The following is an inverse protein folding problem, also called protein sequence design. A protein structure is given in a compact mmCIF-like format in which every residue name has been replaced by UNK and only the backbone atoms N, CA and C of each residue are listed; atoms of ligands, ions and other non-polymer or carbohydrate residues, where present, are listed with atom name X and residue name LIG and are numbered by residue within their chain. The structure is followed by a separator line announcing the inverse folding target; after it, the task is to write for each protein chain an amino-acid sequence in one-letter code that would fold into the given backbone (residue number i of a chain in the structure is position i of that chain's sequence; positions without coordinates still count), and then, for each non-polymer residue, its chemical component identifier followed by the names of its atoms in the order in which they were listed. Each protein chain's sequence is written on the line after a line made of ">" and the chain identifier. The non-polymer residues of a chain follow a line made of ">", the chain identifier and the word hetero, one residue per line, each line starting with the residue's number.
data_IF_437199130135
#
_entry.id   IF_437199130135
#
_cell.length_a   1.000
_cell.length_b   1.000
_cell.length_c   1.000
_cell.angle_alpha   90.00
_cell.angle_beta   90.00
_cell.angle_gamma   90.00
#
_symmetry.space_group_name_H-M   'P 1'
#
loop_
_entity.id
_entity.type
_entity.pdbx_description
1 polymer ?
#
# COMPACT_ATOMS: atom_id res chain seq x y z
N UNK A 1 43.75 -13.99 8.43
CA UNK A 1 42.63 -14.84 8.27
C UNK A 1 42.15 -15.37 9.52
N UNK A 2 41.07 -15.04 9.44
CA UNK A 2 39.94 -14.82 10.73
C UNK A 2 38.98 -15.77 10.84
N UNK A 3 39.54 -16.94 11.73
CA UNK A 3 38.70 -18.17 12.05
C UNK A 3 37.00 -17.34 12.45
N UNK A 4 36.13 -18.37 11.30
CA UNK A 4 35.17 -18.13 11.91
C UNK A 4 34.63 -19.43 12.69
N UNK A 5 33.60 -19.14 13.65
CA UNK A 5 33.46 -19.97 14.74
C UNK A 5 33.00 -21.02 14.70
N UNK A 6 32.01 -22.09 15.03
CA UNK A 6 31.66 -23.08 14.56
C UNK A 6 30.27 -22.87 14.48
N UNK A 7 29.06 -22.66 13.49
CA UNK A 7 28.40 -22.18 13.89
C UNK A 7 27.44 -23.35 14.85
N UNK A 8 26.45 -22.59 15.55
CA UNK A 8 25.48 -23.46 16.42
C UNK A 8 24.44 -23.67 15.63
N UNK A 9 24.53 -24.27 14.49
CA UNK A 9 23.13 -24.35 14.12
C UNK A 9 23.13 -26.36 13.97
N UNK A 10 23.35 -27.00 14.98
CA UNK A 10 23.42 -28.23 14.99
C UNK A 10 22.65 -28.77 15.92
N UNK A 11 21.91 -29.93 15.74
CA UNK A 11 21.10 -31.25 16.75
C UNK A 11 22.39 -31.22 18.11
N UNK A 12 22.19 -30.42 19.08
CA UNK A 12 22.88 -30.59 20.20
C UNK A 12 23.29 -32.34 21.18
N UNK A 13 22.26 -32.97 21.22
CA UNK A 13 22.53 -34.34 21.12
C UNK A 13 22.99 -35.79 20.22
N UNK A 14 23.52 -34.78 18.85
CA UNK A 14 24.04 -36.07 18.14
C UNK A 14 24.58 -35.26 16.71
N UNK A 15 24.72 -33.79 17.35
CA UNK A 15 26.02 -33.39 16.71
C UNK A 15 26.00 -32.77 15.14
N UNK A 16 24.59 -33.31 14.80
CA UNK A 16 24.42 -33.18 13.12
C UNK A 16 23.55 -31.45 12.85
N UNK A 17 23.65 -31.46 12.01
CA UNK A 17 23.71 -29.64 11.25
C UNK A 17 22.66 -29.94 10.30
N UNK A 18 21.88 -31.01 10.53
CA UNK A 18 20.62 -31.14 9.29
C UNK A 18 19.36 -31.57 9.44
N UNK A 19 19.22 -31.21 11.39
CA UNK A 19 17.86 -30.86 11.61
C UNK A 19 18.18 -30.53 13.62
N UNK A 20 16.91 -30.18 13.92
CA UNK A 20 16.59 -29.60 15.15
C UNK A 20 16.50 -30.54 16.05
N UNK A 21 16.48 -30.24 17.42
CA UNK A 21 16.71 -31.26 18.47
C UNK A 21 15.54 -31.92 18.54
N UNK A 22 14.38 -31.06 18.16
CA UNK A 22 12.91 -32.34 18.08
C UNK A 22 12.44 -32.85 16.38
N UNK A 23 13.37 -32.76 15.89
CA UNK A 23 13.35 -34.38 14.75
C UNK A 23 14.70 -34.82 15.04
N UNK A 24 15.29 -35.11 16.31
CA UNK A 24 16.60 -35.94 15.92
C UNK A 24 15.90 -37.51 16.29
N UNK A 25 16.23 -38.69 15.15
CA UNK A 25 15.66 -39.87 15.48
C UNK A 25 16.30 -40.92 16.72
N UNK A 26 17.62 -40.51 17.33
CA UNK A 26 18.15 -40.83 18.58
C UNK A 26 17.26 -40.08 19.67
N UNK A 27 16.14 -39.71 19.79
CA UNK A 27 15.16 -39.25 20.79
C UNK A 27 13.91 -40.48 21.55
N UNK A 28 14.02 -41.38 20.39
CA UNK A 28 13.59 -42.58 21.14
C UNK A 28 13.81 -43.45 21.84
N UNK A 29 15.13 -43.65 22.93
CA UNK A 29 15.37 -44.19 23.43
C UNK A 29 16.05 -43.42 24.78
N UNK A 30 15.16 -42.50 25.73
CA UNK A 30 15.72 -42.85 27.00
C UNK A 30 15.55 -44.02 27.59
N UNK A 31 16.77 -44.06 28.58
CA UNK A 31 16.43 -45.67 29.69
C UNK A 31 15.59 -44.93 30.21
N UNK A 32 14.49 -45.97 30.38
CA UNK A 32 13.23 -46.32 31.58
C UNK A 32 14.09 -45.27 33.41
N UNK A 33 13.71 -44.39 33.55
CA UNK A 33 14.08 -44.34 34.48
C UNK A 33 14.35 -45.25 35.97
N UNK A 34 14.80 -46.21 36.38
CA UNK A 34 15.17 -46.83 37.28
C UNK A 34 14.65 -46.15 38.41
N UNK A 35 13.96 -46.23 39.04
CA UNK A 35 13.47 -45.08 40.35
C UNK A 35 14.18 -45.70 41.46
N UNK A 36 15.49 -44.85 41.85
CA UNK A 36 16.15 -44.74 42.49
C UNK A 36 16.76 -44.01 43.35
N UNK A 37 15.95 -42.81 43.19
CA UNK A 37 16.32 -41.26 43.88
C UNK A 37 15.37 -40.59 44.14
N UNK A 38 13.81 -40.92 45.04
CA UNK A 38 13.09 -40.19 45.22
C UNK A 38 13.85 -39.10 46.53
N UNK A 39 13.91 -37.87 45.95
CA UNK A 39 14.34 -36.89 47.65
C UNK A 39 12.91 -36.41 47.40
N UNK A 40 11.79 -36.25 48.39
CA UNK A 40 10.72 -35.82 48.64
C UNK A 40 11.44 -33.94 48.25
N UNK A 41 11.10 -33.28 47.66
CA UNK A 41 10.56 -31.93 47.05
C UNK A 41 9.38 -31.31 47.23
N UNK A 42 9.21 -31.07 48.36
CA UNK A 42 8.05 -29.96 48.48
C UNK A 42 7.77 -28.94 47.63
N UNK A 43 6.08 -28.78 46.99
CA UNK A 43 5.51 -28.94 45.90
C UNK A 43 6.15 -27.17 45.44
N UNK A 44 5.77 -27.54 43.79
CA UNK A 44 6.65 -25.77 43.83
C UNK A 44 5.00 -25.38 43.32
N UNK A 45 4.67 -24.54 44.26
CA UNK A 45 3.60 -23.33 43.33
C UNK A 45 4.00 -22.52 42.25
N UNK A 46 3.12 -22.16 41.65
CA UNK A 46 3.46 -21.22 40.39
C UNK A 46 3.54 -22.27 38.91
N UNK A 47 2.71 -22.62 38.15
CA UNK A 47 2.77 -22.60 36.57
C UNK A 47 2.46 -21.54 35.88
N UNK A 48 3.76 -20.77 35.69
CA UNK A 48 3.55 -19.91 34.42
C UNK A 48 2.44 -20.57 33.26
N UNK A 49 1.46 -20.07 32.32
CA UNK A 49 1.04 -20.03 31.08
C UNK A 49 1.64 -19.43 30.28
N UNK A 50 1.99 -20.39 29.27
CA UNK A 50 2.73 -19.51 27.72
C UNK A 50 1.89 -18.37 27.10
N UNK A 51 2.44 -17.92 26.42
CA UNK A 51 2.05 -16.64 25.62
C UNK A 51 1.57 -17.58 24.61
N UNK A 52 0.15 -18.10 24.34
CA UNK A 52 0.00 -18.13 22.67
C UNK A 52 0.28 -17.49 21.47
N UNK A 53 0.75 -17.80 20.70
CA UNK A 53 1.24 -17.25 19.30
C UNK A 53 0.10 -17.53 18.37
N UNK A 54 -0.46 -16.49 17.72
CA UNK A 54 -1.51 -16.97 16.93
C UNK A 54 -1.29 -17.06 15.10
N UNK A 55 -1.45 -18.63 15.57
CA UNK A 55 -1.45 -18.65 13.88
C UNK A 55 -2.17 -18.75 13.48
N UNK A 56 -2.74 -18.31 12.42
CA UNK A 56 -3.63 -18.48 11.14
C UNK A 56 -4.57 -19.67 10.91
N UNK A 57 -5.97 -19.14 10.87
CA UNK A 57 -7.31 -19.47 10.42
C UNK A 57 -7.28 -20.74 9.11
N UNK A 58 -7.56 -22.12 9.99
CA UNK A 58 -8.65 -23.15 8.95
C UNK A 58 -9.22 -23.39 9.65
N UNK A 59 -10.49 -22.91 8.09
CA UNK A 59 -11.87 -23.37 8.17
C UNK A 59 -11.94 -24.84 7.72
N UNK A 60 -12.82 -25.28 9.13
CA UNK A 60 -13.56 -26.36 8.89
C UNK A 60 -14.62 -26.61 9.31
N UNK A 61 -15.86 -26.77 8.54
CA UNK A 61 -17.16 -27.02 8.88
C UNK A 61 -17.53 -28.49 10.01
N UNK A 62 -17.60 -28.07 10.91
CA UNK A 62 -18.22 -29.92 11.40
C UNK A 62 -19.72 -29.23 12.20
N UNK A 63 -20.74 -30.00 11.90
CA UNK A 63 -22.13 -30.23 12.20
C UNK A 63 -22.86 -30.16 14.24
N UNK A 64 -23.89 -29.46 13.93
CA UNK A 64 -24.36 -29.48 15.35
C UNK A 64 -24.72 -30.93 15.99
N UNK A 65 -23.87 -31.44 16.68
CA UNK A 65 -24.83 -32.81 17.60
C UNK A 65 -25.47 -32.46 19.20
N UNK A 66 -26.70 -33.27 18.90
CA UNK A 66 -27.66 -32.79 19.75
C UNK A 66 -27.44 -33.42 21.07
N UNK A 67 -27.79 -33.24 22.20
CA UNK A 67 -27.33 -34.04 23.34
C UNK A 67 -28.42 -35.14 23.36
N UNK A 68 -28.34 -36.41 23.41
CA UNK A 68 -29.29 -37.45 24.06
C UNK A 68 -29.47 -36.93 25.33
N UNK A 69 -30.36 -37.24 26.22
CA UNK A 69 -30.83 -36.78 27.64
C UNK A 69 -31.61 -38.50 27.73
N UNK A 70 -30.83 -39.09 28.62
CA UNK A 70 -31.43 -40.72 29.47
C UNK A 70 -32.37 -40.15 30.86
N UNK A 71 -33.41 -40.03 31.07
CA UNK A 71 -34.06 -39.50 32.48
C UNK A 71 -33.93 -41.29 33.14
N UNK A 72 -33.07 -40.81 34.47
CA UNK A 72 -33.23 -41.70 35.43
C UNK A 72 -33.59 -40.97 36.86
N UNK A 73 -34.88 -41.65 37.26
CA UNK A 73 -35.02 -40.70 38.20
C UNK A 73 -33.81 -41.62 39.86
N UNK A 74 -33.40 -40.94 40.42
CA UNK A 74 -33.48 -41.52 41.86
C UNK A 74 -33.88 -40.60 42.94
N UNK A 75 -34.56 -40.98 43.84
CA UNK A 75 -35.30 -40.04 44.56
C UNK A 75 -34.32 -40.03 45.95
N UNK A 76 -34.44 -38.65 46.60
CA UNK A 76 -34.72 -38.41 48.33
C UNK A 76 -33.01 -38.90 49.07
N UNK A 77 -32.50 -37.71 48.95
CA UNK A 77 -32.35 -37.27 50.21
C UNK A 77 -31.76 -35.70 50.41
N UNK A 78 -32.57 -35.31 51.82
CA UNK A 78 -32.44 -34.14 52.40
C UNK A 78 -31.07 -33.76 52.53
N UNK A 79 -30.52 -32.99 51.99
CA UNK A 79 -29.18 -32.35 52.07
C UNK A 79 -29.42 -30.74 52.29
N UNK A 80 -29.50 -30.41 53.81
CA UNK A 80 -28.88 -29.49 54.35
C UNK A 80 -28.29 -28.81 54.29
N UNK A 81 -28.32 -27.48 53.63
CA UNK A 81 -27.11 -26.37 54.06
C UNK A 81 -26.10 -26.07 53.29
N UNK A 82 -25.86 -26.56 51.82
CA UNK A 82 -25.16 -26.54 50.93
C UNK A 82 -25.62 -24.98 49.82
N UNK A 83 -25.64 -23.73 50.86
CA UNK A 83 -25.93 -22.85 49.44
C UNK A 83 -24.15 -22.58 48.58
N UNK A 84 -24.60 -23.00 47.81
CA UNK A 84 -23.47 -22.92 46.41
C UNK A 84 -23.52 -21.23 46.57
N UNK A 85 -22.06 -20.84 47.15
CA UNK A 85 -21.45 -19.67 47.22
C UNK A 85 -21.52 -19.11 46.03
N UNK A 86 -22.45 -18.23 45.61
CA UNK A 86 -22.78 -17.87 44.19
C UNK A 86 -21.11 -17.84 43.75
N UNK A 87 -20.54 -18.48 42.56
CA UNK A 87 -19.50 -18.19 42.22
C UNK A 87 -19.01 -16.72 41.77
N UNK A 88 -18.40 -16.00 42.73
CA UNK A 88 -17.80 -14.85 43.16
C UNK A 88 -16.42 -14.59 42.14
N UNK A 89 -15.58 -15.63 41.61
CA UNK A 89 -14.96 -15.34 40.67
C UNK A 89 -15.45 -15.61 39.29
N UNK A 90 -16.35 -16.16 38.86
CA UNK A 90 -16.76 -16.37 37.72
C UNK A 90 -17.89 -15.00 37.08
N UNK A 91 -18.15 -14.32 38.35
CA UNK A 91 -18.96 -12.92 37.73
C UNK A 91 -17.69 -12.64 37.93
N UNK A 92 -16.49 -12.20 38.50
CA UNK A 92 -15.37 -10.99 38.55
C UNK A 92 -15.04 -11.25 37.59
N UNK A 93 -14.90 -12.41 36.95
CA UNK A 93 -13.75 -13.00 35.36
C UNK A 93 -14.79 -12.06 34.43
N UNK A 94 -16.28 -12.54 34.62
CA UNK A 94 -17.08 -12.35 33.40
C UNK A 94 -16.75 -10.45 33.32
N UNK A 95 -16.94 -9.98 34.34
CA UNK A 95 -16.44 -8.33 34.24
C UNK A 95 -15.63 -7.86 33.75
N UNK A 96 -13.86 -8.54 33.98
CA UNK A 96 -13.09 -8.41 33.43
C UNK A 96 -12.99 -8.35 32.07
N UNK A 97 -13.48 -9.84 31.41
CA UNK A 97 -13.42 -9.82 30.01
C UNK A 97 -14.51 -8.98 29.10
N UNK A 98 -16.04 -8.55 29.82
CA UNK A 98 -16.58 -7.58 29.51
C UNK A 98 -15.98 -6.27 29.47
N UNK A 99 -15.15 -5.84 30.21
CA UNK A 99 -13.79 -4.82 30.22
C UNK A 99 -12.93 -4.87 29.20
N UNK A 100 -12.58 -5.71 28.77
CA UNK A 100 -11.42 -6.20 27.91
C UNK A 100 -11.60 -5.92 26.31
N UNK A 101 -13.12 -6.71 26.21
CA UNK A 101 -14.01 -6.90 24.99
C UNK A 101 -14.37 -5.37 24.50
N UNK A 102 -14.63 -4.47 25.58
CA UNK A 102 -15.06 -3.16 25.35
C UNK A 102 -13.54 -2.06 25.02
N UNK A 103 -12.61 -2.76 25.64
CA UNK A 103 -11.30 -1.73 25.06
C UNK A 103 -10.88 -2.35 23.74
N UNK A 104 -11.26 -3.54 23.59
CA UNK A 104 -10.48 -4.00 22.03
C UNK A 104 -11.51 -3.67 21.06
N UNK A 105 -12.84 -3.12 21.00
CA UNK A 105 -14.06 -3.17 20.25
C UNK A 105 -13.60 -1.43 20.16
N UNK A 106 -13.48 -0.77 21.19
CA UNK A 106 -13.01 0.82 21.12
C UNK A 106 -11.68 1.33 20.41
N UNK A 107 -11.02 0.05 20.52
CA UNK A 107 -9.71 0.24 19.57
C UNK A 107 -9.95 -0.16 18.05
N UNK A 108 -10.72 -1.20 18.20
CA UNK A 108 -11.11 -1.02 16.69
C UNK A 108 -11.49 -0.18 16.00
N UNK A 109 -12.89 0.21 16.79
CA UNK A 109 -13.56 1.19 16.27
C UNK A 109 -12.89 2.53 16.14
N UNK A 110 -12.03 2.87 16.74
CA UNK A 110 -11.27 4.26 16.55
C UNK A 110 -9.93 3.85 15.45
N UNK A 111 -9.66 2.62 15.15
CA UNK A 111 -8.43 2.34 13.68
C UNK A 111 -9.54 2.08 12.58
N UNK A 112 -11.15 2.17 12.53
CA UNK A 112 -11.52 1.75 11.84
C UNK A 112 -12.00 3.23 11.27
N UNK A 113 -12.35 4.40 12.36
CA UNK A 113 -12.53 5.64 11.99
C UNK A 113 -11.22 6.28 11.32
N UNK A 114 -10.28 5.92 12.08
CA UNK A 114 -9.28 6.81 11.25
C UNK A 114 -9.18 6.72 10.03
N UNK A 115 -9.20 5.12 9.53
CA UNK A 115 -9.17 4.56 8.20
C UNK A 115 -10.67 5.32 7.32
N UNK A 116 -11.10 5.41 7.48
CA UNK A 116 -12.36 6.24 7.07
C UNK A 116 -11.95 7.60 7.14
N UNK A 117 -11.42 8.68 7.87
CA UNK A 117 -11.16 9.32 7.64
C UNK A 117 -9.55 9.91 6.48
N UNK A 118 -9.28 8.75 6.70
CA UNK A 118 -7.85 8.43 5.87
C UNK A 118 -8.46 8.75 3.96
N UNK A 119 -9.52 7.39 4.01
CA UNK A 119 -10.13 7.37 2.80
C UNK A 119 -11.10 8.81 2.10
N UNK A 120 -11.85 9.40 3.08
CA UNK A 120 -12.49 10.60 2.98
C UNK A 120 -11.13 11.58 1.99
N UNK A 121 -10.57 11.44 2.96
CA UNK A 121 -8.98 12.76 2.55
C UNK A 121 -8.40 12.42 1.41
N UNK A 122 -8.07 11.18 0.67
CA UNK A 122 -7.98 10.49 -0.38
C UNK A 122 -8.98 11.26 -1.34
N UNK A 123 -10.30 11.07 -1.48
CA UNK A 123 -11.35 10.92 -2.23
C UNK A 123 -11.72 12.42 -2.14
N UNK A 124 -11.34 12.94 -1.15
CA UNK A 124 -10.90 14.72 -1.35
C UNK A 124 -10.28 15.47 -2.19
N UNK A 125 -8.73 14.88 -2.18
CA UNK A 125 -7.35 15.12 -2.54
C UNK A 125 -7.69 14.82 -4.09
N UNK A 126 -8.17 13.68 -4.75
CA UNK A 126 -8.41 13.13 -5.83
C UNK A 126 -9.72 14.19 -6.52
N UNK A 127 -10.94 14.83 -5.75
CA UNK A 127 -11.69 15.79 -6.68
C UNK A 127 -11.14 17.03 -6.68
N UNK A 128 -10.07 17.57 -5.98
CA UNK A 128 -9.26 18.92 -5.85
C UNK A 128 -8.53 18.51 -6.89
N UNK A 129 -8.24 17.61 -7.35
CA UNK A 129 -6.87 17.37 -8.87
C UNK A 129 -8.21 17.61 -9.57
N UNK A 130 -9.09 16.84 -10.23
CA UNK A 130 -10.32 16.77 -10.72
C UNK A 130 -10.69 17.99 -11.11
N UNK A 131 -10.82 19.02 -10.04
CA UNK A 131 -11.54 19.91 -10.35
C UNK A 131 -10.33 21.38 -10.63
N UNK A 132 -8.86 21.06 -10.32
CA UNK A 132 -7.62 21.82 -10.43
C UNK A 132 -7.60 21.94 -12.07
N UNK A 133 -7.47 20.60 -12.85
CA UNK A 133 -7.85 20.10 -13.96
C UNK A 133 -8.55 21.23 -15.20
N UNK A 134 -9.98 20.63 -14.62
CA UNK A 134 -10.88 21.32 -15.12
C UNK A 134 -11.00 22.43 -15.68
N UNK A 135 -10.45 23.43 -14.08
CA UNK A 135 -10.35 25.18 -13.63
C UNK A 135 -9.47 25.48 -14.97
N UNK A 136 -8.26 24.65 -15.30
CA UNK A 136 -6.91 24.90 -16.02
C UNK A 136 -7.37 24.63 -17.55
N UNK A 137 -8.27 23.39 -18.07
CA UNK A 137 -8.77 23.66 -19.29
C UNK A 137 -9.66 24.60 -19.44
N UNK A 138 -10.51 25.23 -19.00
CA UNK A 138 -11.24 26.06 -19.11
C UNK A 138 -10.93 27.66 -18.70
N UNK A 139 -10.21 27.90 -18.37
CA UNK A 139 -8.86 28.80 -18.70
C UNK A 139 -8.05 29.11 -19.59
N UNK A 140 -7.64 27.91 -20.50
CA UNK A 140 -7.10 27.67 -21.80
C UNK A 140 -7.62 27.74 -22.63
N UNK A 141 -9.38 27.55 -22.76
CA UNK A 141 -10.22 27.60 -23.73
C UNK A 141 -10.61 28.86 -23.78
N UNK A 142 -10.61 29.25 -22.12
CA UNK A 142 -10.87 31.13 -22.41
C UNK A 142 -9.80 31.98 -22.98
N UNK A 143 -8.69 31.85 -22.31
CA UNK A 143 -7.73 32.38 -23.16
C UNK A 143 -7.44 32.41 -24.76
N UNK A 144 -7.62 31.36 -25.34
CA UNK A 144 -7.93 31.04 -26.47
C UNK A 144 -9.00 32.58 -27.08
N UNK A 145 -10.10 32.12 -26.69
CA UNK A 145 -11.06 32.89 -26.93
C UNK A 145 -10.95 34.56 -27.07
N UNK A 146 -10.30 34.47 -25.50
CA UNK A 146 -9.73 35.93 -26.02
C UNK A 146 -8.78 36.23 -26.94
N UNK A 147 -7.81 35.21 -27.50
CA UNK A 147 -6.80 36.13 -28.33
C UNK A 147 -7.32 35.87 -29.56
N UNK A 148 -8.47 35.16 -29.84
CA UNK A 148 -9.70 35.37 -31.42
C UNK A 148 -10.19 36.48 -31.32
N UNK A 149 -11.17 36.58 -30.30
CA UNK A 149 -11.58 38.05 -30.40
C UNK A 149 -11.10 39.23 -30.69
N UNK A 150 -9.80 39.05 -29.49
CA UNK A 150 -8.59 40.47 -29.85
C UNK A 150 -8.37 40.41 -31.76
N UNK A 151 -8.15 39.28 -32.06
CA UNK A 151 -7.72 39.22 -33.72
C UNK A 151 -8.80 39.76 -34.52
N UNK A 152 -10.11 39.58 -33.76
CA UNK A 152 -11.48 39.70 -34.92
C UNK A 152 -11.68 41.16 -34.91
N UNK A 153 -11.14 41.75 -33.53
CA UNK A 153 -11.78 43.21 -33.29
C UNK A 153 -10.46 43.99 -33.94
N UNK A 154 -9.39 43.16 -34.00
CA UNK A 154 -7.97 44.29 -34.73
C UNK A 154 -8.39 44.12 -36.28
N UNK A 155 -9.23 42.95 -36.96
CA UNK A 155 -9.47 43.03 -38.11
C UNK A 155 -11.08 43.42 -38.49
N UNK A 156 -11.66 44.27 -37.47
CA UNK A 156 -13.19 44.96 -37.94
C UNK A 156 -12.67 46.13 -37.88
N UNK A 157 -11.79 46.97 -36.41
CA UNK A 157 -11.22 48.15 -36.52
C UNK A 157 -10.32 48.86 -37.45
N UNK A 158 -9.83 47.35 -38.21
CA UNK A 158 -9.02 48.27 -39.69
C UNK A 158 -9.67 47.94 -41.01
N UNK A 159 -11.45 47.44 -40.90
CA UNK A 159 -12.33 46.84 -42.01
C UNK A 159 -13.23 48.83 -41.85
N UNK A 160 -13.24 48.94 -40.63
CA UNK A 160 -14.02 50.06 -40.29
C UNK A 160 -13.36 51.87 -40.32
N UNK A 161 -11.97 51.61 -39.78
CA UNK A 161 -11.43 52.44 -39.76
C UNK A 161 -10.79 53.30 -41.44
N UNK A 162 -11.03 52.29 -42.44
CA UNK A 162 -10.82 52.60 -44.03
C UNK A 162 -11.82 53.41 -44.71
N UNK A 163 -13.37 53.80 -43.74
CA UNK A 163 -14.59 54.60 -44.54
C UNK A 163 -14.98 56.01 -44.37
N UNK A 164 -14.37 57.00 -43.68
CA UNK A 164 -14.31 57.77 -43.02
C UNK A 164 -13.76 59.19 -42.96
N UNK A 165 -13.02 59.04 -44.65
CA UNK A 165 -12.96 59.83 -45.30
C UNK A 165 -14.00 60.85 -46.70
N UNK A 166 -15.00 61.74 -46.04
CA UNK A 166 -15.53 62.20 -47.13
C UNK A 166 -14.90 63.04 -47.87
N UNK A 167 -14.32 62.27 -49.05
CA UNK A 167 -14.31 62.85 -50.13
C UNK A 167 -15.08 61.90 -51.24
N UNK A 168 -15.04 62.28 -52.13
CA UNK A 168 -16.12 61.52 -53.22
C UNK A 168 -15.48 60.09 -53.27
N UNK A 169 -15.82 59.55 -52.77
CA UNK A 169 -15.61 57.84 -52.43
C UNK A 169 -16.06 56.95 -53.77
N UNK A 170 -16.71 57.47 -54.41
CA UNK A 170 -16.98 56.51 -55.76
C UNK A 170 -15.56 56.05 -55.90
N UNK A 171 -14.35 56.80 -55.72
CA UNK A 171 -13.25 56.09 -55.99
C UNK A 171 -12.42 54.90 -55.14
N UNK A 172 -13.14 54.71 -54.36
CA UNK A 172 -12.52 54.10 -53.26
C UNK A 172 -12.99 52.42 -53.57
N UNK A 173 -14.30 52.58 -53.80
CA UNK A 173 -15.13 51.07 -54.00
C UNK A 173 -14.80 51.00 -56.08
N UNK A 174 -14.16 51.94 -56.58
CA UNK A 174 -13.77 51.71 -57.76
C UNK A 174 -12.28 51.52 -57.87
N UNK A 175 -11.46 51.24 -57.49
CA UNK A 175 -9.93 51.56 -56.92
C UNK A 175 -10.36 49.76 -55.97
N UNK A 176 -10.81 49.27 -55.33
CA UNK A 176 -11.67 48.00 -54.63
C UNK A 176 -11.80 46.87 -55.84
N UNK A 177 -12.50 47.72 -56.54
CA UNK A 177 -13.01 46.94 -57.45
C UNK A 177 -12.00 46.83 -58.78
N UNK A 178 -11.55 47.42 -58.95
CA UNK A 178 -10.28 47.13 -60.11
C UNK A 178 -9.04 46.57 -59.33
N UNK A 179 -8.70 46.64 -58.05
CA UNK A 179 -8.05 45.48 -56.90
C UNK A 179 -8.60 44.40 -57.44
N UNK A 180 -9.88 44.25 -57.11
CA UNK A 180 -10.31 42.56 -56.90
C UNK A 180 -10.32 42.17 -58.25
N UNK A 181 -10.99 43.32 -59.48
CA UNK A 181 -11.08 42.67 -61.02
C UNK A 181 -9.38 42.62 -61.32
N UNK A 182 -7.85 43.17 -60.58
CA UNK A 182 -6.68 42.44 -61.22
C UNK A 182 -6.01 41.22 -60.51
N UNK A 183 -6.71 41.13 -59.42
CA UNK A 183 -6.74 39.80 -58.06
C UNK A 183 -7.78 38.59 -58.56
N UNK A 184 -8.08 38.55 -59.52
CA UNK A 184 -9.29 37.80 -60.37
C UNK A 184 -8.80 37.88 -61.54
N UNK A 185 -8.11 38.63 -62.31
CA UNK A 185 -7.51 38.56 -63.64
C UNK A 185 -6.35 38.02 -63.08
N UNK A 186 -5.37 38.36 -62.53
CA UNK A 186 -3.97 37.31 -62.36
C UNK A 186 -4.59 35.63 -61.57
N UNK A 187 -5.49 35.80 -60.96
CA UNK A 187 -6.24 34.25 -60.42
C UNK A 187 -6.50 33.65 -61.74
N UNK A 188 -6.79 34.59 -62.47
CA UNK A 188 -7.54 33.53 -63.87
C UNK A 188 -6.19 33.34 -64.74
N UNK A 189 -5.40 34.47 -65.07
CA UNK A 189 -3.91 34.27 -65.62
C UNK A 189 -3.06 33.00 -64.76
N UNK A 190 -3.29 32.82 -63.47
CA UNK A 190 -2.00 31.60 -62.81
C UNK A 190 -3.25 30.43 -62.67
N UNK A 191 -4.58 30.47 -63.28
CA UNK A 191 -5.38 29.38 -63.44
C UNK A 191 -5.00 28.65 -64.67
N UNK A 192 -4.98 29.64 -65.90
CA UNK A 192 -4.71 30.01 -67.16
C UNK A 192 -3.42 29.33 -67.56
N UNK A 193 -2.18 30.09 -66.51
CA UNK A 193 -1.07 29.16 -66.95
C UNK A 193 -0.96 27.82 -66.10
N UNK A 194 -1.55 27.68 -65.38
CA UNK A 194 -1.81 26.16 -64.70
C UNK A 194 -2.19 25.03 -65.49
N UNK A 195 -3.33 25.43 -66.31
CA UNK A 195 -3.93 25.02 -67.28
C UNK A 195 -3.15 24.77 -68.69
N UNK A 196 -2.61 25.96 -69.27
CA UNK A 196 -1.72 25.89 -70.41
C UNK A 196 -0.44 25.34 -69.88
N UNK A 197 -0.08 25.23 -68.38
CA UNK A 197 1.16 24.83 -68.32
C UNK A 197 1.47 23.01 -69.15
N UNK A 198 2.44 22.97 -70.05
CA UNK A 198 2.72 21.71 -70.86
C UNK A 198 2.46 20.97 -70.23
N UNK A 199 2.47 19.77 -70.40
CA UNK A 199 2.21 18.38 -69.41
C UNK A 199 3.39 18.37 -68.66
N UNK A 200 4.15 18.60 -68.86
CA UNK A 200 5.95 18.45 -67.95
C UNK A 200 6.15 19.31 -66.75
N UNK A 201 5.09 20.47 -66.53
CA UNK A 201 5.07 21.30 -66.14
C UNK A 201 3.93 20.78 -65.15
N UNK A 202 3.24 20.19 -65.07
CA UNK A 202 2.15 19.73 -64.09
C UNK A 202 2.92 18.27 -63.43
N UNK A 203 3.59 17.33 -64.43
CA UNK A 203 4.53 16.62 -63.76
C UNK A 203 5.57 16.76 -63.00
N UNK A 204 6.17 18.06 -63.15
CA UNK A 204 6.93 18.42 -61.84
C UNK A 204 6.42 18.78 -60.91
N UNK A 205 4.83 19.67 -60.94
CA UNK A 205 4.77 20.08 -59.86
C UNK A 205 4.05 18.72 -58.94
N UNK A 206 3.05 17.78 -59.43
CA UNK A 206 2.90 16.61 -59.02
C UNK A 206 4.00 15.90 -58.27
N UNK A 207 4.87 15.72 -59.14
CA UNK A 207 5.96 15.20 -58.37
C UNK A 207 6.32 15.70 -57.08
N UNK A 208 6.67 17.01 -57.29
CA UNK A 208 7.12 17.78 -55.69
C UNK A 208 5.92 17.20 -54.80
N UNK A 209 4.92 17.65 -55.17
CA UNK A 209 3.74 17.03 -54.00
C UNK A 209 3.54 15.72 -53.42
N UNK A 210 3.89 14.76 -54.10
CA UNK A 210 4.39 13.73 -53.70
C UNK A 210 5.05 13.43 -53.10
N UNK A 211 6.47 14.19 -53.17
CA UNK A 211 7.61 14.05 -52.48
C UNK A 211 7.32 15.08 -51.40
N UNK A 212 6.46 15.91 -51.38
CA UNK A 212 6.14 16.78 -49.84
C UNK A 212 5.49 15.72 -49.12
N UNK A 213 4.13 14.98 -49.21
CA UNK A 213 3.68 13.89 -49.12
C UNK A 213 4.15 12.60 -48.38
N UNK A 214 5.38 12.28 -49.41
CA UNK A 214 5.78 11.29 -48.52
C UNK A 214 6.84 11.46 -47.47
N UNK A 215 7.44 12.59 -47.44
CA UNK A 215 8.06 13.60 -46.13
C UNK A 215 7.13 13.63 -44.76
N UNK A 216 6.10 14.13 -45.50
CA UNK A 216 4.78 14.32 -44.46
C UNK A 216 4.35 12.74 -43.31
N UNK A 217 4.44 11.91 -44.64
CA UNK A 217 3.93 10.57 -43.80
C UNK A 217 5.13 9.56 -42.97
N UNK A 218 6.02 10.38 -43.91
CA UNK A 218 7.42 9.54 -42.97
C UNK A 218 7.87 10.54 -41.18
N UNK A 219 7.29 11.53 -41.42
CA UNK A 219 7.22 12.57 -39.84
C UNK A 219 6.58 12.21 -39.33
N UNK A 220 5.11 12.10 -39.92
CA UNK A 220 4.29 11.52 -38.68
C UNK A 220 3.77 9.97 -38.36
N UNK A 221 4.89 9.14 -39.16
CA UNK A 221 5.86 7.99 -38.64
C UNK A 221 6.29 7.63 -37.41
N UNK A 222 7.55 8.49 -37.48
CA UNK A 222 7.88 9.40 -36.45
C UNK A 222 7.33 9.91 -35.29
N UNK A 223 6.69 10.47 -35.59
CA UNK A 223 5.47 11.29 -34.81
C UNK A 223 4.81 10.07 -33.86
N UNK A 224 4.17 8.58 -34.27
CA UNK A 224 3.40 7.79 -34.14
C UNK A 224 4.55 7.10 -33.09
N UNK A 225 5.62 6.90 -33.43
CA UNK A 225 6.82 5.81 -33.13
C UNK A 225 6.91 6.74 -31.72
N UNK A 226 7.23 7.90 -31.55
CA UNK A 226 7.31 8.42 -30.16
C UNK A 226 6.56 8.41 -28.93
N UNK A 227 5.54 9.08 -29.86
CA UNK A 227 3.74 8.33 -28.75
C UNK A 227 3.82 7.21 -28.37
N UNK A 228 4.14 6.13 -29.23
CA UNK A 228 4.18 4.70 -28.61
C UNK A 228 5.27 4.36 -27.49
N UNK A 229 6.28 5.27 -27.55
CA UNK A 229 7.12 4.93 -26.91
C UNK A 229 7.28 5.72 -25.42
N UNK A 230 6.30 6.69 -25.52
CA UNK A 230 5.83 7.87 -24.28
C UNK A 230 5.13 6.86 -23.47
N UNK A 231 4.20 6.18 -24.19
CA UNK A 231 3.13 5.39 -23.64
C UNK A 231 3.07 3.86 -23.23
N UNK A 232 4.61 3.67 -23.48
CA UNK A 232 4.78 2.31 -23.00
C UNK A 232 5.74 2.45 -21.12
N UNK A 233 6.67 4.21 -21.26
CA UNK A 233 7.45 4.04 -20.07
C UNK A 233 6.56 5.05 -19.06
N UNK A 234 5.03 5.67 -19.67
CA UNK A 234 4.25 5.94 -18.78
C UNK A 234 3.53 4.51 -18.36
N UNK A 235 3.29 3.66 -18.96
CA UNK A 235 3.07 2.53 -18.28
C UNK A 235 3.76 1.72 -17.37
N UNK A 236 4.91 1.27 -17.63
CA UNK A 236 5.91 1.11 -16.71
C UNK A 236 6.32 1.80 -15.98
N UNK A 237 5.80 2.98 -15.64
CA UNK A 237 6.05 3.92 -14.37
C UNK A 237 5.02 3.89 -13.45
N UNK A 238 3.54 3.91 -14.23
CA UNK A 238 2.54 3.64 -13.33
C UNK A 238 2.96 1.76 -12.67
N UNK A 239 3.40 1.12 -13.34
CA UNK A 239 3.76 -0.35 -12.39
C UNK A 239 4.36 -0.17 -11.22
N UNK A 240 5.95 0.83 -11.66
CA UNK A 240 6.75 1.10 -10.51
C UNK A 240 6.12 1.46 -9.24
N UNK A 241 4.90 1.98 -9.61
CA UNK A 241 4.71 3.06 -8.70
C UNK A 241 3.68 2.36 -7.84
N UNK A 242 3.07 1.65 -8.08
CA UNK A 242 1.96 0.66 -7.74
C UNK A 242 3.01 -0.30 -6.81
N UNK A 243 3.79 -0.40 -7.00
CA UNK A 243 5.06 -1.54 -6.28
C UNK A 243 5.92 -0.73 -5.21
N UNK A 244 5.74 0.55 -5.73
CA UNK A 244 6.30 1.18 -4.51
C UNK A 244 5.28 1.33 -3.51
N UNK A 245 4.70 1.68 -3.88
CA UNK A 245 3.21 1.92 -2.66
C UNK A 245 3.06 0.34 -2.39
N UNK A 246 3.25 -1.02 -2.25
CA UNK A 246 3.23 -1.83 -1.85
C UNK A 246 4.25 -1.73 -0.50
N UNK A 247 5.75 -1.38 -1.41
CA UNK A 247 6.68 -1.75 -0.49
C UNK A 247 6.73 -0.46 0.52
N UNK A 248 6.67 0.36 0.65
CA UNK A 248 6.13 1.57 1.11
C UNK A 248 5.04 0.78 2.42
N UNK A 249 4.19 -0.08 2.19
CA UNK A 249 3.25 -0.81 3.61
C UNK A 249 3.75 -1.80 4.33
N UNK A 250 4.65 -2.59 3.46
CA UNK A 250 5.45 -3.56 3.93
C UNK A 250 6.85 -2.52 5.32
N UNK A 251 7.26 -2.17 4.58
CA UNK A 251 8.32 -0.84 5.52
C UNK A 251 7.28 -0.73 6.66
N UNK A 252 6.62 0.27 6.78
CA UNK A 252 5.41 0.53 7.41
C UNK A 252 5.25 -0.70 8.13
N UNK A 253 4.59 -1.76 8.16
CA UNK A 253 4.58 -2.92 8.87
C UNK A 253 5.45 -3.29 9.44
N UNK A 254 6.84 -3.46 9.00
CA UNK A 254 8.15 -3.38 9.50
C UNK A 254 8.31 -2.84 10.69
N UNK A 255 8.30 -2.16 10.20
CA UNK A 255 8.27 -0.44 11.64
C UNK A 255 7.76 -0.62 12.58
N UNK A 256 6.17 -1.10 12.47
CA UNK A 256 5.16 -1.39 13.90
C UNK A 256 5.91 -2.69 14.80
N UNK A 257 6.14 -3.43 13.82
CA UNK A 257 7.05 -4.86 14.63
C UNK A 257 8.41 -4.66 15.65
N UNK A 258 9.17 -3.54 14.76
CA UNK A 258 10.14 -3.32 15.38
C UNK A 258 9.88 -2.25 16.87
N UNK A 259 8.90 -1.39 16.59
CA UNK A 259 8.47 -0.64 18.12
C UNK A 259 8.05 -1.27 18.90
N UNK A 260 7.31 -2.78 18.68
CA UNK A 260 6.54 -3.58 19.30
C UNK A 260 7.30 -4.32 19.92
N UNK A 261 8.43 -4.96 19.11
CA UNK A 261 9.26 -5.72 19.70
C UNK A 261 10.63 -5.41 20.91
N UNK A 262 10.55 -3.99 20.28
CA UNK A 262 11.74 -2.95 21.79
C UNK A 262 10.66 -2.58 23.10
N UNK A 263 9.55 -2.63 22.71
CA UNK A 263 8.96 -2.54 23.80
C UNK A 263 8.85 -3.50 24.65
N UNK A 264 8.69 -4.37 24.27
CA UNK A 264 8.93 -6.15 24.76
C UNK A 264 9.84 -6.37 25.22
N UNK A 265 11.04 -5.95 24.56
CA UNK A 265 12.61 -6.35 25.42
C UNK A 265 12.70 -5.19 26.22
N UNK A 266 12.44 -4.17 26.27
CA UNK A 266 12.30 -2.96 27.51
C UNK A 266 11.92 -3.47 28.63
N UNK A 267 10.80 -3.53 28.56
CA UNK A 267 9.44 -4.64 29.89
C UNK A 267 10.21 -5.60 30.32
N UNK A 268 10.76 -6.77 29.40
CA UNK A 268 11.08 -7.58 29.67
C UNK A 268 13.21 -7.41 30.72
N UNK A 269 13.17 -6.12 29.83
CA UNK A 269 14.99 -5.83 30.81
C UNK A 269 14.65 -5.03 32.14
N UNK A 270 13.69 -4.63 32.53
CA UNK A 270 12.78 -4.18 33.04
C UNK A 270 12.48 -4.75 34.38
N UNK A 271 11.64 -6.28 33.93
CA UNK A 271 11.23 -7.23 34.95
C UNK A 271 12.49 -7.96 35.15
N UNK A 272 13.34 -7.91 34.38
CA UNK A 272 14.36 -9.03 34.89
C UNK A 272 15.39 -8.05 36.03
N UNK A 273 15.41 -6.34 35.84
CA UNK A 273 16.22 -5.84 36.92
C UNK A 273 15.75 -6.03 37.92
N UNK A 274 14.18 -5.71 38.09
CA UNK A 274 13.69 -6.01 39.19
C UNK A 274 13.61 -7.27 39.90
N UNK A 275 13.71 -8.48 39.50
CA UNK A 275 13.77 -9.77 39.99
C UNK A 275 15.57 -9.63 40.63
N UNK A 276 16.38 -8.96 40.22
CA UNK A 276 17.76 -9.13 40.01
C UNK A 276 17.77 -8.09 41.66
N UNK A 277 17.03 -7.24 41.47
CA UNK A 277 17.14 -6.30 42.81
C UNK A 277 16.41 -7.12 43.93
N UNK A 278 15.05 -7.79 43.91
CA UNK A 278 14.73 -8.78 44.81
C UNK A 278 15.42 -9.89 45.15
N UNK A 279 16.13 -10.31 44.26
CA UNK A 279 17.24 -11.11 44.29
C UNK A 279 18.42 -10.58 45.78
N UNK A 280 18.31 -9.06 45.23
CA UNK A 280 20.06 -8.54 45.90
C UNK A 280 19.36 -8.17 47.44
N UNK A 281 17.81 -8.15 47.54
CA UNK A 281 17.46 -7.47 48.62
C UNK A 281 17.79 -7.80 50.12
N UNK A 282 18.53 -7.27 51.24
CA UNK A 282 18.85 -7.54 52.12
C UNK A 282 17.48 -8.34 53.24
N UNK A 283 18.52 -9.55 53.34
CA UNK A 283 17.16 -10.69 54.72
C UNK A 283 16.59 -11.48 53.73
N UNK A 284 16.99 -11.74 52.05
CA UNK A 284 16.52 -12.68 51.48
C UNK A 284 17.29 -14.03 51.75
N UNK A 285 17.47 -15.11 52.46
CA UNK A 285 18.10 -16.11 53.06
C UNK A 285 18.36 -17.18 52.12
N UNK A 286 17.45 -16.88 50.59
CA UNK A 286 18.04 -18.09 49.64
C UNK A 286 19.21 -17.91 49.15
N UNK A 287 20.12 -17.12 49.40
CA UNK A 287 21.52 -16.29 48.96
C UNK A 287 22.39 -17.19 49.05
N UNK A 288 22.53 -18.71 49.19
CA UNK A 288 23.69 -19.77 49.71
C UNK A 288 23.88 -21.25 49.00
N UNK A 289 22.55 -21.01 48.08
CA UNK A 289 22.57 -22.68 47.52
C UNK A 289 23.65 -22.17 46.47
N UNK A 290 25.33 -23.04 46.78
CA UNK A 290 26.00 -22.75 46.07
C UNK A 290 26.14 -23.88 44.68
N UNK A 291 25.42 -23.31 43.91
CA UNK A 291 25.66 -24.33 42.28
C UNK A 291 26.99 -24.48 42.09
N UNK A 292 26.85 -25.90 42.41
CA UNK A 292 28.37 -26.84 42.26
C UNK A 292 28.34 -26.91 40.94
N UNK A 293 29.10 -25.63 39.96
CA UNK A 293 29.47 -26.24 38.48
C UNK A 293 29.83 -28.01 38.50
N UNK A 294 29.11 -28.53 37.67
CA UNK A 294 29.73 -30.41 37.66
C UNK A 294 31.29 -29.85 37.15
N UNK A 295 32.20 -30.33 37.74
CA UNK A 295 33.83 -30.17 36.52
C UNK A 295 33.69 -31.20 35.73
N UNK A 296 34.57 -30.25 34.96
CA UNK A 296 34.68 -31.11 33.51
C UNK A 296 35.46 -32.99 33.79
N UNK A 297 34.70 -34.03 33.38
CA UNK A 297 35.43 -34.74 33.10
C UNK A 297 36.53 -34.52 32.22
N UNK A 298 38.15 -34.95 32.64
CA UNK A 298 39.16 -35.25 31.90
C UNK A 298 39.00 -36.67 31.23
#
# INVERSE_FOLDING_TARGET
>A
MAGLGPGRNGCYPCGATNHWVHGCPHRGQRPVATGANTIPTPAPLLALIPPNGSAAASTANYAPSLPSQHPTGSAGTSSYGNQSRPNWWGRNQEKLDMCYNRCMEDREREVKRREEEQRVKKEKEEEEKRLKWKREREKFEADMGQRLEKKLSELGASIKGKRTHEGPAAGGMEDELTRLKRENEELKKKLGALMNQTGDGKVMYLQQEIMDLRKQVTNRQVNADAVFVVKQEISEMKLSTLMKVNLEKEVAGLRKEVSLLQGQNEQTTVEANQWRDEALRPGNKRGNVAVNTPGDPG
#
